data_IF_623662145111
#
_entry.id   IF_623662145111
#
_cell.length_a   1.000
_cell.length_b   1.000
_cell.length_c   1.000
_cell.angle_alpha   90.00
_cell.angle_beta   90.00
_cell.angle_gamma   90.00
#
_symmetry.space_group_name_H-M   'P 1'
#
loop_
_entity.id
_entity.type
_entity.pdbx_description
1 polymer ?
#
# COMPACT_ATOMS: atom_id res chain seq x y z
N UNK A 1 4.63 24.46 -8.78
CA UNK A 1 4.33 23.36 -8.18
C UNK A 1 2.96 23.96 -7.19
N UNK A 2 3.43 24.81 -6.03
CA UNK A 2 2.79 25.33 -5.01
C UNK A 2 1.63 26.18 -5.58
N UNK A 3 1.72 26.96 -6.21
CA UNK A 3 0.46 27.83 -6.88
C UNK A 3 -0.75 26.55 -7.38
N UNK A 4 -0.63 25.60 -8.33
CA UNK A 4 -1.18 24.52 -9.21
C UNK A 4 -1.89 24.19 -7.89
N UNK A 5 -1.44 23.69 -6.45
CA UNK A 5 -2.10 23.00 -5.58
C UNK A 5 -2.75 23.78 -4.82
N UNK A 6 -2.25 25.38 -4.34
CA UNK A 6 -3.48 26.02 -3.90
C UNK A 6 -4.35 26.55 -4.87
N UNK A 7 -4.44 26.95 -5.86
CA UNK A 7 -5.82 26.62 -7.06
C UNK A 7 -6.47 25.82 -7.21
N UNK A 8 -6.38 24.63 -6.21
CA UNK A 8 -7.12 23.24 -6.29
C UNK A 8 -7.91 23.09 -5.24
N UNK A 9 -9.66 23.28 -5.23
CA UNK A 9 -10.34 23.38 -4.27
C UNK A 9 -10.64 22.04 -4.28
N UNK A 10 -10.02 20.69 -4.38
CA UNK A 10 -9.95 19.47 -4.29
C UNK A 10 -8.32 18.78 -3.31
N UNK A 11 -7.43 19.87 -3.21
CA UNK A 11 -5.93 19.13 -2.68
C UNK A 11 -6.35 19.35 -1.36
N UNK A 12 -5.53 19.08 -0.49
CA UNK A 12 -5.51 19.35 0.98
C UNK A 12 -3.79 19.30 0.98
N UNK A 13 -2.81 19.70 1.37
CA UNK A 13 -1.73 19.86 1.55
C UNK A 13 -1.53 19.90 3.71
N UNK A 14 -0.80 19.03 3.59
CA UNK A 14 -0.73 18.96 5.08
C UNK A 14 0.58 18.08 5.41
N UNK A 15 1.60 18.38 6.92
CA UNK A 15 2.54 17.68 7.01
C UNK A 15 2.18 16.51 7.79
N UNK A 16 1.02 16.48 8.48
CA UNK A 16 0.18 15.60 8.65
C UNK A 16 -1.14 15.10 8.92
N UNK A 17 -1.58 13.85 8.30
CA UNK A 17 -2.88 13.92 7.98
C UNK A 17 -3.31 12.58 9.10
N UNK A 18 -4.68 12.19 9.81
CA UNK A 18 -5.17 10.94 10.68
C UNK A 18 -5.42 10.01 9.44
N UNK A 19 -4.36 9.45 8.81
CA UNK A 19 -4.08 8.43 7.74
C UNK A 19 -5.34 6.87 8.00
N UNK A 20 -5.40 6.36 9.54
CA UNK A 20 -6.22 5.93 9.84
C UNK A 20 -8.11 5.94 9.96
N UNK A 21 -8.02 7.43 10.03
CA UNK A 21 -9.20 8.13 9.67
C UNK A 21 -9.70 8.08 7.77
N UNK A 22 -9.06 8.56 7.45
CA UNK A 22 -9.10 8.73 5.65
C UNK A 22 -8.78 7.32 5.05
N UNK A 23 -8.19 6.67 5.37
CA UNK A 23 -8.28 5.51 5.11
C UNK A 23 -9.53 3.97 5.37
N UNK A 24 -10.02 4.47 6.30
CA UNK A 24 -11.42 4.01 7.08
C UNK A 24 -12.73 4.78 6.61
N UNK A 25 -12.63 5.74 5.47
CA UNK A 25 -13.63 6.71 5.01
C UNK A 25 -14.36 6.02 3.91
N UNK A 26 -15.55 5.75 3.36
CA UNK A 26 -16.35 5.01 2.77
C UNK A 26 -15.88 5.81 0.98
N UNK A 27 -15.53 6.95 0.87
CA UNK A 27 -15.26 7.50 -0.39
C UNK A 27 -13.46 6.92 -0.63
N UNK A 28 -12.84 6.60 -0.07
CA UNK A 28 -11.46 6.25 0.10
C UNK A 28 -11.08 5.28 -1.06
N UNK A 29 -10.94 5.87 -2.49
CA UNK A 29 -10.81 4.89 -3.37
C UNK A 29 -9.28 4.01 -3.88
N UNK A 30 -8.13 5.09 -3.22
CA UNK A 30 -6.92 4.50 -3.88
C UNK A 30 -5.82 5.14 -2.48
N UNK A 31 -4.99 4.52 -2.31
CA UNK A 31 -3.88 5.11 -1.56
C UNK A 31 -2.66 5.04 -2.02
N UNK A 32 -2.01 6.08 -2.74
CA UNK A 32 -1.10 6.26 -2.77
C UNK A 32 0.41 6.28 -1.82
N UNK A 33 1.05 5.34 -1.47
CA UNK A 33 2.52 4.99 -0.49
C UNK A 33 3.48 4.46 -0.89
N UNK A 34 4.16 5.15 -0.06
CA UNK A 34 5.79 4.14 0.01
C UNK A 34 6.12 2.69 0.43
N UNK A 35 4.75 2.20 0.69
CA UNK A 35 4.94 0.97 1.22
C UNK A 35 5.55 0.35 2.30
N UNK A 36 5.49 1.51 3.35
CA UNK A 36 5.97 0.95 4.58
C UNK A 36 5.03 0.24 4.69
N UNK A 37 5.67 -0.71 6.01
CA UNK A 37 4.95 -2.01 6.54
C UNK A 37 3.67 -1.80 7.20
N UNK A 38 3.73 -0.70 7.79
CA UNK A 38 2.72 0.32 8.97
C UNK A 38 1.57 0.50 7.57
N UNK A 39 1.54 1.48 6.98
CA UNK A 39 0.76 1.34 5.60
C UNK A 39 0.59 0.45 5.21
N UNK A 40 0.91 -0.75 4.79
CA UNK A 40 0.20 -1.55 3.89
C UNK A 40 -0.80 -2.41 4.68
N UNK A 41 -0.45 -2.87 5.85
CA UNK A 41 -0.84 -3.33 7.69
C UNK A 41 -2.65 -2.27 7.37
N UNK A 42 -2.73 -1.34 7.32
CA UNK A 42 -3.26 0.05 7.56
C UNK A 42 -4.20 -0.39 6.11
N UNK A 43 -3.81 -0.37 4.89
CA UNK A 43 -4.24 -0.65 3.99
C UNK A 43 -5.35 -1.82 3.63
N UNK A 44 -4.78 -2.28 4.16
CA UNK A 44 -5.63 -3.98 3.82
C UNK A 44 -6.36 -4.08 5.12
N UNK A 45 -6.04 -3.54 6.37
CA UNK A 45 -7.54 -3.25 7.56
C UNK A 45 -8.65 -2.65 6.91
N UNK A 46 -7.91 -1.82 5.99
CA UNK A 46 -9.49 -0.55 5.50
C UNK A 46 -10.35 -1.44 4.03
N UNK A 47 -9.32 -2.42 3.61
CA UNK A 47 -9.46 -2.78 1.98
C UNK A 47 -9.38 -1.56 1.42
N UNK A 48 -8.50 -0.80 1.41
CA UNK A 48 -8.09 0.12 0.48
C UNK A 48 -7.33 -0.29 -0.45
N UNK A 49 -7.55 -0.50 -1.74
CA UNK A 49 -5.89 -0.98 -2.87
C UNK A 49 -4.85 0.37 -2.89
N UNK A 50 -3.62 -0.33 -3.15
CA UNK A 50 -2.70 1.18 -3.18
C UNK A 50 -1.99 1.37 -4.25
N UNK A 51 -1.09 2.73 -4.77
CA UNK A 51 -0.31 3.10 -5.91
C UNK A 51 0.67 3.01 -4.84
N UNK A 52 1.85 1.89 -5.53
CA UNK A 52 2.94 2.10 -4.49
C UNK A 52 3.62 2.99 -5.22
N UNK A 53 4.89 3.73 -4.22
CA UNK A 53 6.00 4.48 -4.26
C UNK A 53 7.25 4.03 -3.29
N UNK A 54 7.59 3.08 -3.55
CA UNK A 54 8.83 3.01 -2.31
C UNK A 54 9.77 4.24 -2.43
N UNK A 55 10.04 4.03 -1.23
CA UNK A 55 11.65 5.01 -1.12
C UNK A 55 12.92 4.26 -0.74
N UNK A 56 12.55 3.61 0.44
CA UNK A 56 13.81 2.97 1.41
C UNK A 56 13.75 1.93 2.05
N UNK A 57 14.59 1.08 2.58
CA UNK A 57 14.05 0.22 3.34
C UNK A 57 13.68 -1.57 3.01
N UNK A 58 12.71 -1.78 3.82
CA UNK A 58 11.34 -2.47 3.07
C UNK A 58 10.58 -2.50 1.89
N UNK A 59 10.43 -1.08 1.82
CA UNK A 59 9.49 -0.80 0.63
C UNK A 59 9.60 -0.96 -0.60
N UNK A 60 10.45 -1.58 -0.86
CA UNK A 60 10.30 -2.06 -2.68
C UNK A 60 10.03 -3.20 -2.28
N UNK A 61 10.47 -4.26 -1.46
CA UNK A 61 9.93 -5.65 -1.22
C UNK A 61 9.09 -5.67 -0.89
N UNK A 62 7.87 -4.83 -0.10
CA UNK A 62 6.52 -4.77 0.26
C UNK A 62 5.62 -4.13 -0.99
N UNK A 63 6.28 -2.98 -1.58
CA UNK A 63 5.37 -3.07 -3.05
C UNK A 63 5.50 -3.71 -3.77
N UNK A 64 6.75 -5.13 -4.30
CA UNK A 64 6.58 -6.29 -5.07
C UNK A 64 6.17 -7.06 -4.73
N UNK A 65 5.98 -7.59 -3.02
CA UNK A 65 4.49 -8.56 -3.34
C UNK A 65 3.46 -7.71 -2.74
N UNK A 66 3.05 -6.92 -2.35
CA UNK A 66 1.85 -6.29 -2.76
C UNK A 66 1.54 -6.33 -4.18
N UNK A 67 2.22 -5.90 -4.86
CA UNK A 67 1.71 -5.74 -6.66
C UNK A 67 1.86 -7.05 -7.29
N UNK A 68 2.80 -7.42 -6.85
CA UNK A 68 2.75 -8.80 -7.99
C UNK A 68 2.41 -10.16 -7.46
N UNK A 69 2.89 -10.49 -6.20
CA UNK A 69 2.00 -11.57 -4.75
C UNK A 69 0.28 -11.56 -5.38
N UNK A 70 0.14 -10.72 -4.49
CA UNK A 70 -1.15 -10.34 -3.70
C UNK A 70 -2.19 -9.86 -4.95
N UNK A 71 -1.43 -9.16 -5.51
CA UNK A 71 -2.62 -8.01 -6.81
C UNK A 71 -3.12 -7.29 -6.72
N UNK A 72 -2.85 -6.47 -5.08
CA UNK A 72 -3.81 -5.39 -4.75
C UNK A 72 -3.18 -3.89 -4.58
N UNK A 73 -2.00 -3.62 -5.30
CA UNK A 73 -1.51 -2.37 -5.62
C UNK A 73 -0.79 -2.59 -7.30
N UNK A 74 -0.65 -1.29 -7.62
CA UNK A 74 0.09 -0.86 -8.45
C UNK A 74 1.10 -0.07 -7.80
N UNK A 75 2.61 -0.74 -8.55
CA UNK A 75 3.75 0.08 -8.35
C UNK A 75 4.44 0.82 -9.45
N UNK A 76 4.75 1.98 -8.75
CA UNK A 76 5.16 3.23 -9.32
C UNK A 76 6.62 2.71 -9.99
N UNK A 77 7.45 2.64 -10.92
CA UNK A 77 9.13 2.22 -11.71
C UNK A 77 9.96 3.34 -12.00
N UNK A 78 9.17 3.97 -12.91
CA UNK A 78 9.47 5.03 -13.21
C UNK A 78 10.08 6.47 -12.28
N UNK A 79 8.91 6.60 -11.05
CA UNK A 79 9.16 6.87 -9.96
C UNK A 79 10.13 7.44 -9.39
N UNK A 80 11.01 6.26 -9.54
CA UNK A 80 12.28 6.04 -8.54
C UNK A 80 13.48 6.69 -9.34
N UNK A 81 14.25 7.19 -7.96
CA UNK A 81 15.58 7.74 -8.33
C UNK A 81 16.71 7.13 -7.61
N UNK A 82 17.70 7.35 -8.43
CA UNK A 82 19.22 7.27 -8.00
C UNK A 82 19.26 5.27 -7.81
N UNK A 83 19.45 4.47 -7.50
CA UNK A 83 19.61 3.41 -7.00
C UNK A 83 17.96 2.67 -7.42
N UNK A 84 17.35 3.25 -7.33
CA UNK A 84 16.05 2.91 -7.80
C UNK A 84 15.88 2.67 -9.35
N UNK A 85 16.33 3.75 -10.26
CA UNK A 85 16.56 3.05 -10.90
C UNK A 85 17.40 1.97 -12.21
N UNK A 86 17.86 1.18 -11.23
CA UNK A 86 18.31 -0.14 -11.48
C UNK A 86 17.72 -1.06 -12.24
N UNK A 87 18.09 -2.41 -13.06
CA UNK A 87 16.92 -2.91 -13.34
C UNK A 87 16.36 -3.67 -12.06
N UNK A 88 15.12 -3.97 -12.06
CA UNK A 88 15.20 -4.71 -11.26
C UNK A 88 14.96 -6.19 -11.65
N UNK A 89 15.38 -7.57 -10.53
CA UNK A 89 14.94 -8.68 -10.60
C UNK A 89 14.01 -9.31 -11.61
N UNK A 90 13.26 -8.52 -11.29
CA UNK A 90 12.16 -9.29 -12.00
C UNK A 90 11.93 -8.65 -13.76
N UNK A 91 12.58 -8.04 -14.38
CA UNK A 91 13.22 -7.76 -15.70
C UNK A 91 12.75 -6.42 -16.30
N UNK A 92 12.27 -5.72 -15.08
CA UNK A 92 11.61 -4.24 -15.37
C UNK A 92 12.44 -3.71 -15.15
N UNK A 93 13.14 -2.76 -16.52
CA UNK A 93 14.09 -1.39 -16.62
C UNK A 93 13.42 -0.09 -16.64
N UNK A 94 13.68 0.53 -15.21
CA UNK A 94 12.90 1.71 -15.43
C UNK A 94 13.54 2.61 -15.86
N UNK A 95 13.05 3.85 -17.19
CA UNK A 95 14.01 4.73 -17.85
C UNK A 95 14.21 5.85 -17.22
N UNK A 96 13.23 6.63 -15.88
CA UNK A 96 13.40 7.50 -15.19
C UNK A 96 13.35 8.83 -15.76
N UNK A 97 12.62 8.83 -16.83
CA UNK A 97 12.81 10.14 -17.87
C UNK A 97 10.49 10.47 -17.37
N UNK A 98 10.84 12.09 -17.84
CA UNK A 98 9.82 12.66 -17.32
C UNK A 98 8.32 12.05 -18.48
N UNK A 99 8.67 11.87 -19.70
CA UNK A 99 8.08 10.71 -20.72
C UNK A 99 7.83 9.60 -19.68
N UNK A 100 8.36 8.18 -19.38
CA UNK A 100 8.16 7.01 -18.87
C UNK A 100 7.18 7.55 -17.90
N UNK A 101 7.83 8.53 -16.71
CA UNK A 101 7.01 8.89 -15.52
C UNK A 101 5.54 9.28 -15.66
N UNK A 102 5.28 10.13 -16.82
CA UNK A 102 4.09 10.46 -17.51
C UNK A 102 3.51 9.54 -17.64
N UNK A 103 3.82 8.49 -18.70
CA UNK A 103 3.30 7.43 -19.46
C UNK A 103 2.86 6.26 -18.13
N UNK A 104 3.57 6.12 -17.50
CA UNK A 104 3.39 5.16 -16.53
C UNK A 104 2.43 5.65 -15.55
N UNK A 105 2.46 6.85 -15.10
CA UNK A 105 0.86 7.47 -14.42
C UNK A 105 -0.44 7.33 -14.84
N UNK A 106 -0.26 7.98 -16.38
CA UNK A 106 -1.43 7.40 -17.10
C UNK A 106 -2.12 6.39 -16.77
N UNK A 107 -0.94 5.66 -17.58
CA UNK A 107 -1.69 4.03 -17.51
C UNK A 107 -1.79 3.58 -16.59
N UNK A 108 -1.30 3.69 -14.78
CA UNK A 108 -1.54 3.34 -13.54
C UNK A 108 -3.37 3.76 -13.15
N UNK A 109 -3.61 5.12 -13.42
CA UNK A 109 -4.47 5.72 -13.37
C UNK A 109 -5.65 4.87 -14.23
N UNK A 110 -5.70 4.99 -15.56
CA UNK A 110 -6.31 3.83 -16.23
C UNK A 110 -6.97 2.75 -15.42
N UNK A 111 -6.04 1.75 -15.41
CA UNK A 111 -5.92 0.61 -14.32
C UNK A 111 -6.88 0.56 -13.42
N UNK A 112 -6.62 1.34 -13.23
CA UNK A 112 -7.21 1.62 -11.49
C UNK A 112 -8.41 1.75 -11.29
N UNK A 113 -8.87 2.62 -12.59
CA UNK A 113 -10.52 2.93 -12.52
C UNK A 113 -11.24 2.20 -13.46
N UNK A 114 -10.29 0.69 -13.75
CA UNK A 114 -10.46 -0.15 -14.73
C UNK A 114 -11.22 -1.20 -14.04
N UNK A 115 -11.28 -2.38 -15.15
CA UNK A 115 -11.64 -3.59 -14.84
C UNK A 115 -10.38 -4.33 -13.75
N UNK A 116 -9.05 -4.02 -14.11
CA UNK A 116 -7.59 -4.73 -13.15
C UNK A 116 -7.64 -3.42 -11.96
N UNK A 117 -8.45 -2.25 -11.65
CA UNK A 117 -8.16 -1.86 -10.46
C UNK A 117 -9.83 -2.41 -9.71
N UNK A 118 -11.05 -2.22 -10.03
CA UNK A 118 -11.70 -3.67 -9.51
C UNK A 118 -11.82 -4.88 -8.96
N UNK A 119 -10.66 -6.08 -9.54
CA UNK A 119 -10.23 -6.98 -9.57
C UNK A 119 -8.96 -6.66 -8.03
N UNK A 120 -8.27 -5.80 -8.19
CA UNK A 120 -7.29 -5.45 -6.79
C UNK A 120 -8.27 -5.20 -5.94
N UNK A 121 -9.35 -4.57 -5.83
CA UNK A 121 -10.33 -4.24 -5.04
C UNK A 121 -10.93 -5.28 -4.08
N UNK A 122 -11.18 -6.62 -5.23
CA UNK A 122 -11.86 -7.62 -4.64
C UNK A 122 -11.22 -8.76 -3.81
N UNK A 123 -9.32 -8.45 -4.57
CA UNK A 123 -8.37 -9.06 -3.67
C UNK A 123 -8.32 -8.46 -2.54
N UNK A 124 -8.19 -7.33 -2.21
CA UNK A 124 -7.94 -6.64 -1.19
C UNK A 124 -9.17 -6.66 -0.03
N UNK A 125 -10.18 -6.90 -0.69
CA UNK A 125 -11.47 -7.16 0.31
C UNK A 125 -11.35 -8.42 0.96
N UNK A 126 -10.69 -9.75 0.03
CA UNK A 126 -10.69 -11.18 0.26
C UNK A 126 -9.25 -10.96 1.75
N UNK A 127 -8.51 -10.24 1.71
CA UNK A 127 -7.28 -10.36 2.69
C UNK A 127 -7.80 -9.24 3.49
N UNK A 128 -8.44 -8.52 3.84
CA UNK A 128 -9.23 -8.18 5.03
C UNK A 128 -10.27 -8.73 5.30
N UNK A 129 -10.86 -9.41 5.05
CA UNK A 129 -11.50 -10.86 5.64
C UNK A 129 -10.86 -11.66 6.07
N UNK A 130 -9.81 -12.28 5.57
CA UNK A 130 -8.57 -13.17 6.06
C UNK A 130 -7.96 -12.61 7.78
N UNK A 131 -7.85 -11.70 7.05
CA UNK A 131 -6.55 -10.62 8.56
C UNK A 131 -7.46 -10.52 9.81
N UNK A 132 -9.44 -9.91 9.41
CA UNK A 132 -10.09 -10.15 10.21
C UNK A 132 -10.22 -11.39 10.80
N UNK A 133 -10.43 -12.66 10.18
CA UNK A 133 -10.39 -13.71 10.74
C UNK A 133 -9.57 -14.20 11.55
N UNK A 134 -8.34 -14.12 10.99
CA UNK A 134 -6.96 -14.47 12.17
C UNK A 134 -7.23 -13.78 13.48
N UNK A 135 -7.59 -12.50 13.78
CA UNK A 135 -7.57 -11.88 14.79
C UNK A 135 -8.77 -12.04 15.93
N UNK A 136 -9.96 -12.55 15.52
CA UNK A 136 -11.08 -12.97 15.70
C UNK A 136 -10.95 -13.89 17.25
N UNK A 137 -11.83 -13.72 18.17
CA UNK A 137 -11.50 -14.48 19.51
C UNK A 137 -10.92 -15.78 19.17
N UNK A 138 -11.31 -16.22 18.10
CA UNK A 138 -10.63 -18.08 17.70
C UNK A 138 -9.70 -18.10 16.79
N UNK A 139 -9.20 -16.89 16.46
CA UNK A 139 -7.74 -16.48 15.45
C UNK A 139 -6.67 -16.62 15.72
N UNK A 140 -5.93 -17.91 14.77
CA UNK A 140 -4.52 -18.01 14.98
C UNK A 140 -3.87 -16.94 15.57
N UNK A 141 -4.08 -16.07 14.81
CA UNK A 141 -2.88 -14.43 15.39
C UNK A 141 -3.27 -14.06 17.03
N UNK A 142 -4.58 -14.13 16.83
CA UNK A 142 -5.09 -13.88 18.58
C UNK A 142 -4.72 -14.62 19.23
N UNK A 143 -5.05 -15.91 18.97
CA UNK A 143 -4.30 -17.46 19.83
C UNK A 143 -2.92 -17.57 20.77
N UNK A 144 -2.45 -17.41 19.25
CA UNK A 144 -0.69 -17.04 19.65
C UNK A 144 -0.04 -15.80 20.26
N UNK A 145 -0.65 -15.02 20.19
CA UNK A 145 -0.40 -13.68 21.06
C UNK A 145 -0.97 -13.78 22.13
N UNK A 146 -2.01 -14.55 22.96
CA UNK A 146 -2.40 -15.02 23.86
C UNK A 146 -1.50 -15.92 24.85
N UNK A 147 -1.16 -16.85 23.99
CA UNK A 147 0.04 -18.04 24.52
C UNK A 147 1.05 -17.13 24.64
N UNK A 148 1.69 -16.25 23.94
CA UNK A 148 2.90 -15.38 23.81
C UNK A 148 2.72 -14.75 25.15
N UNK A 149 2.01 -13.90 25.65
CA UNK A 149 1.45 -12.97 26.78
C UNK A 149 1.64 -14.36 28.07
N UNK A 150 0.74 -15.23 28.16
CA UNK A 150 0.85 -16.33 29.18
C UNK A 150 2.19 -17.10 29.24
N UNK A 151 3.24 -17.33 28.67
CA UNK A 151 4.89 -17.44 28.57
C UNK A 151 5.41 -16.26 29.55
N UNK A 152 5.36 -15.06 29.04
CA UNK A 152 5.40 -13.83 29.68
C UNK A 152 5.35 -13.84 31.21
N UNK A 153 3.98 -14.22 31.55
CA UNK A 153 3.88 -14.29 33.22
C UNK A 153 4.52 -15.64 33.68
N UNK A 154 5.02 -16.69 32.95
CA UNK A 154 5.96 -17.52 33.53
C UNK A 154 6.96 -16.71 34.32
N UNK A 155 7.54 -16.02 34.00
CA UNK A 155 9.11 -15.66 34.23
C UNK A 155 8.80 -14.34 35.27
N UNK A 156 7.32 -13.83 35.60
CA UNK A 156 7.47 -13.36 36.85
C UNK A 156 6.85 -13.99 38.23
N UNK A 157 6.69 -15.36 38.18
CA UNK A 157 5.99 -16.33 39.18
C UNK A 157 7.41 -17.08 39.62
#
# INVERSE_FOLDING_TARGET
MQKRLDSSDITIVSTWAPQHVILGHPVTGWFMTHCGNNSVTESVSHGVPMIAWPLSADQPVNAAYTSSILNIAYELFETRIRSGLRPLYRGIEPQGTLEAIETEIRNVLQQAWGCDGARKRENILKLKEKLNIAWNEDGEARIEFLEFLKLGAMWYS
#
